data_IF_189545681874
#
_entry.id   IF_189545681874
#
_cell.length_a   1.000
_cell.length_b   1.000
_cell.length_c   1.000
_cell.angle_alpha   90.00
_cell.angle_beta   90.00
_cell.angle_gamma   90.00
#
_symmetry.space_group_name_H-M   'P 1'
#
loop_
_entity.id
_entity.type
_entity.pdbx_description
1 polymer ?
#
# COMPACT_ATOMS: atom_id res chain seq x y z
N UNK A 1 5.59 31.03 14.99
CA UNK A 1 5.87 29.24 14.75
C UNK A 1 5.07 28.49 14.07
N UNK A 2 5.64 28.04 12.97
CA UNK A 2 5.21 27.07 12.21
C UNK A 2 5.64 27.02 10.46
N UNK A 3 6.67 27.45 10.51
CA UNK A 3 7.16 27.54 9.02
C UNK A 3 7.97 25.82 9.37
N UNK A 4 8.45 25.27 10.06
CA UNK A 4 9.49 23.70 9.98
C UNK A 4 8.17 23.22 9.84
N UNK A 5 6.89 22.88 9.67
CA UNK A 5 6.11 21.60 9.68
C UNK A 5 5.83 21.53 8.30
N UNK A 6 5.96 22.16 7.59
CA UNK A 6 5.33 22.37 5.98
C UNK A 6 6.43 21.91 4.79
N UNK A 7 8.00 22.48 5.68
CA UNK A 7 8.72 21.41 4.47
C UNK A 7 9.01 19.40 5.32
N UNK A 8 8.71 19.56 6.44
CA UNK A 8 8.59 18.08 6.25
C UNK A 8 7.13 17.30 5.88
N UNK A 9 6.40 17.72 6.13
CA UNK A 9 5.32 17.14 5.71
C UNK A 9 5.01 17.26 4.23
N UNK A 10 6.04 17.65 3.45
CA UNK A 10 6.10 17.59 1.91
C UNK A 10 7.17 16.37 1.32
N UNK A 11 8.41 16.91 2.50
CA UNK A 11 9.00 15.34 2.15
C UNK A 11 8.66 14.07 2.38
N UNK A 12 7.31 14.01 3.78
CA UNK A 12 7.44 12.86 4.00
C UNK A 12 6.10 12.32 3.45
N UNK A 13 5.18 12.94 2.70
CA UNK A 13 4.41 13.46 1.49
C UNK A 13 5.08 12.72 0.26
N UNK A 14 6.40 13.23 0.05
CA UNK A 14 7.70 12.25 -1.05
C UNK A 14 7.88 10.91 -1.03
N UNK A 15 8.04 10.74 0.63
CA UNK A 15 8.41 9.01 0.73
C UNK A 15 7.14 8.25 1.00
N UNK A 16 6.08 8.82 1.11
CA UNK A 16 4.72 7.51 0.44
C UNK A 16 4.61 7.81 -0.79
N UNK A 17 4.80 8.59 -1.51
CA UNK A 17 4.66 8.81 -3.31
C UNK A 17 4.73 7.54 -4.18
N UNK A 18 5.69 6.90 -3.90
CA UNK A 18 6.11 6.10 -4.56
C UNK A 18 5.84 4.47 -4.06
N UNK A 19 4.68 3.91 -4.13
CA UNK A 19 4.82 2.16 -3.94
C UNK A 19 4.72 1.26 -5.35
N UNK A 20 5.20 0.38 -4.79
CA UNK A 20 4.82 -1.20 -6.07
C UNK A 20 3.92 -1.71 -5.05
N UNK A 21 2.48 -1.75 -5.69
CA UNK A 21 1.26 -2.46 -5.02
C UNK A 21 0.81 -3.40 -5.59
N UNK A 22 0.42 -4.44 -4.91
CA UNK A 22 -0.31 -6.03 -5.47
C UNK A 22 -1.67 -5.37 -5.49
N UNK A 23 -2.61 -5.18 -5.69
CA UNK A 23 -4.48 -5.48 -5.67
C UNK A 23 -4.93 -7.03 -5.74
N UNK A 24 -5.28 -7.74 -4.44
CA UNK A 24 -5.79 -9.12 -4.25
C UNK A 24 -7.25 -8.86 -4.15
N UNK A 25 -8.32 -9.12 -4.99
CA UNK A 25 -10.03 -8.94 -4.51
C UNK A 25 -10.97 -10.64 -4.86
N UNK A 26 -11.62 -10.92 -3.95
CA UNK A 26 -12.30 -12.17 -4.49
C UNK A 26 -13.64 -11.83 -5.37
N UNK A 27 -13.79 -10.25 -5.95
CA UNK A 27 -15.06 -9.89 -6.38
C UNK A 27 -15.34 -10.28 -7.85
N UNK A 28 -14.52 -10.53 -8.66
CA UNK A 28 -14.45 -10.28 -10.03
C UNK A 28 -13.74 -8.49 -10.62
N UNK A 29 -13.58 -8.79 -12.00
CA UNK A 29 -12.75 -7.62 -12.84
C UNK A 29 -13.42 -5.87 -12.76
N UNK A 30 -14.99 -6.50 -12.47
CA UNK A 30 -15.30 -5.01 -12.04
C UNK A 30 -16.06 -4.46 -11.39
N UNK A 31 -15.49 -5.12 -10.06
CA UNK A 31 -15.28 -4.16 -8.73
C UNK A 31 -14.04 -4.01 -8.42
N UNK A 32 -12.87 -4.80 -8.93
CA UNK A 32 -11.30 -4.48 -8.94
C UNK A 32 -10.89 -3.09 -9.45
N UNK A 33 -11.73 -3.10 -10.46
CA UNK A 33 -11.35 -1.29 -11.40
C UNK A 33 -11.85 -0.58 -10.53
N UNK A 34 -12.69 -0.48 -9.85
CA UNK A 34 -13.33 0.67 -9.31
C UNK A 34 -12.18 0.91 -7.88
N UNK A 35 -11.90 -0.11 -6.81
CA UNK A 35 -11.13 -0.19 -5.62
C UNK A 35 -9.42 0.38 -6.57
N UNK A 36 -9.27 -0.36 -7.42
CA UNK A 36 -7.94 0.58 -8.47
C UNK A 36 -8.54 1.79 -8.43
N UNK A 37 -9.39 2.23 -9.05
CA UNK A 37 -9.26 3.88 -9.45
C UNK A 37 -9.14 4.82 -7.66
N UNK A 38 -10.31 4.03 -7.11
CA UNK A 38 -10.10 4.71 -5.81
C UNK A 38 -8.57 5.02 -4.81
N UNK A 39 -7.83 4.11 -5.02
CA UNK A 39 -6.67 3.69 -4.78
C UNK A 39 -5.76 5.07 -5.79
N UNK A 40 -5.87 4.76 -6.53
CA UNK A 40 -4.90 6.09 -7.44
C UNK A 40 -5.70 7.32 -7.13
N UNK A 41 -6.56 7.74 -6.68
CA UNK A 41 -7.59 8.65 -6.85
C UNK A 41 -6.63 9.54 -4.93
N UNK A 42 -6.62 8.34 -3.90
CA UNK A 42 -6.21 8.49 -2.68
C UNK A 42 -4.69 8.58 -2.77
N UNK A 43 -3.56 7.49 -3.50
CA UNK A 43 -2.31 7.80 -3.74
C UNK A 43 -2.07 7.74 -5.37
N UNK A 44 -2.07 9.17 -5.72
CA UNK A 44 -2.10 9.20 -6.99
C UNK A 44 -0.47 8.55 -8.32
N UNK A 45 0.55 8.81 -6.71
CA UNK A 45 1.79 8.23 -7.29
C UNK A 45 2.25 6.72 -7.00
N UNK A 46 0.78 5.53 -6.23
CA UNK A 46 1.34 4.57 -6.66
C UNK A 46 1.15 3.81 -7.67
N UNK A 47 1.86 2.59 -8.42
CA UNK A 47 1.94 1.91 -9.00
C UNK A 47 1.40 0.65 -8.96
N UNK A 48 0.08 0.40 -9.25
CA UNK A 48 -0.53 -0.84 -9.15
C UNK A 48 0.22 -2.20 -10.08
N UNK A 49 0.90 -2.67 -9.71
CA UNK A 49 1.58 -3.97 -10.53
C UNK A 49 0.39 -4.48 -11.69
N UNK A 50 -0.01 -5.54 -10.46
CA UNK A 50 -1.51 -5.91 -11.20
C UNK A 50 -2.66 -6.24 -10.25
N UNK A 51 -3.78 -6.39 -10.52
CA UNK A 51 -4.67 -6.68 -9.88
C UNK A 51 -5.02 -8.47 -10.28
N UNK A 52 -5.25 -9.22 -8.95
CA UNK A 52 -5.25 -10.58 -9.54
C UNK A 52 -6.11 -10.78 -7.97
N UNK A 53 -6.51 -12.16 -8.33
CA UNK A 53 -7.85 -12.76 -7.47
C UNK A 53 -6.77 -13.41 -6.56
N UNK A 54 -7.32 -13.71 -5.28
CA UNK A 54 -6.61 -14.52 -3.95
C UNK A 54 -6.18 -15.84 -3.96
N UNK A 55 -6.60 -16.85 -5.07
CA UNK A 55 -6.72 -18.24 -5.92
C UNK A 55 -5.36 -18.14 -6.73
N UNK A 56 -5.05 -16.96 -7.43
CA UNK A 56 -3.87 -16.71 -8.09
C UNK A 56 -2.40 -16.21 -7.39
N UNK A 57 -2.48 -15.61 -6.10
CA UNK A 57 -1.82 -14.94 -5.69
C UNK A 57 -0.53 -15.91 -5.09
N UNK A 58 -0.35 -17.45 -4.84
CA UNK A 58 0.41 -18.41 -4.93
C UNK A 58 1.04 -18.84 -5.66
N UNK A 59 0.60 -18.47 -6.79
CA UNK A 59 0.84 -18.28 -8.68
C UNK A 59 1.76 -17.64 -8.91
N UNK A 60 1.56 -16.14 -8.31
CA UNK A 60 1.97 -15.14 -9.07
C UNK A 60 2.01 -14.19 -8.07
N UNK A 61 3.73 -14.14 -7.53
CA UNK A 61 3.86 -13.16 -6.66
C UNK A 61 5.13 -12.42 -7.92
N UNK A 62 4.54 -11.11 -8.30
CA UNK A 62 5.37 -10.14 -8.85
C UNK A 62 6.35 -9.80 -8.35
N UNK A 63 7.45 -9.77 -8.59
CA UNK A 63 8.78 -9.16 -8.62
C UNK A 63 8.81 -7.94 -7.65
N UNK A 64 9.39 -7.20 -7.23
CA UNK A 64 9.35 -5.69 -6.71
C UNK A 64 7.86 -5.28 -6.56
N UNK A 65 7.17 -5.90 -5.92
CA UNK A 65 6.02 -5.21 -4.96
C UNK A 65 6.56 -5.18 -3.64
N UNK A 66 5.48 -3.67 -3.07
CA UNK A 66 6.06 -3.53 -1.86
C UNK A 66 5.37 -3.42 -0.80
N UNK A 67 3.78 -3.78 -1.46
CA UNK A 67 2.56 -3.79 -0.20
C UNK A 67 1.77 -4.41 -0.75
N UNK A 68 0.71 -5.51 -0.52
CA UNK A 68 -0.09 -6.12 -1.07
C UNK A 68 -1.73 -5.38 -0.47
N UNK A 69 -2.59 -5.06 -1.40
CA UNK A 69 -3.59 -4.32 -1.01
C UNK A 69 -4.60 -5.86 -0.68
N UNK A 70 -5.40 -5.78 -0.16
CA UNK A 70 -6.61 -6.88 -0.07
C UNK A 70 -7.75 -6.87 0.67
N UNK A 71 -8.75 -6.89 -0.10
CA UNK A 71 -10.09 -7.17 0.35
C UNK A 71 -10.27 -8.35 1.04
N UNK A 72 -9.79 -9.53 0.81
CA UNK A 72 -10.17 -10.72 2.11
C UNK A 72 -8.34 -11.12 2.65
N UNK A 73 -8.76 -12.06 3.87
CA UNK A 73 -7.28 -12.57 4.24
C UNK A 73 -6.76 -13.44 3.62
N UNK A 74 -5.42 -12.69 3.34
CA UNK A 74 -4.26 -13.83 3.17
C UNK A 74 -3.25 -14.63 3.93
N UNK A 75 -3.73 -15.97 4.68
CA UNK A 75 -3.10 -16.42 5.23
C UNK A 75 -1.48 -17.21 5.06
N UNK A 76 -0.90 -16.95 3.78
CA UNK A 76 0.45 -17.30 3.66
C UNK A 76 1.06 -15.87 2.68
N UNK A 77 1.53 -15.14 3.54
CA UNK A 77 2.15 -13.96 2.40
C UNK A 77 2.87 -13.73 3.59
N UNK A 78 4.35 -13.45 3.43
CA UNK A 78 5.01 -13.12 3.99
C UNK A 78 5.71 -11.53 4.03
N UNK A 79 4.84 -10.81 3.01
CA UNK A 79 4.79 -9.40 3.03
C UNK A 79 3.95 -8.54 3.29
N UNK A 80 4.42 -7.77 3.77
CA UNK A 80 2.94 -6.43 4.26
C UNK A 80 1.75 -6.46 3.50
N UNK A 81 0.26 -6.83 4.26
CA UNK A 81 -0.82 -6.73 3.53
C UNK A 81 -1.41 -5.93 4.21
N UNK A 82 -2.24 -4.51 3.45
CA UNK A 82 -3.28 -4.23 3.73
C UNK A 82 -4.57 -4.63 3.58
N UNK A 83 -5.11 -4.68 4.85
CA UNK A 83 -6.28 -5.07 4.37
C UNK A 83 -7.69 -4.29 4.27
N UNK A 84 -8.38 -4.15 3.33
CA UNK A 84 -8.99 -3.03 3.29
C UNK A 84 -10.96 -3.49 2.60
N UNK A 85 -11.44 -2.40 2.81
CA UNK A 85 -13.20 -2.57 1.94
C UNK A 85 -12.88 -2.18 0.23
N UNK A 86 -13.41 -3.21 -0.53
CA UNK A 86 -14.13 -2.84 -2.04
C UNK A 86 -14.46 -1.49 -1.98
N UNK A 87 -15.11 -0.57 -0.90
CA UNK A 87 -15.06 1.17 -0.83
C UNK A 87 -14.10 1.81 -0.86
N UNK A 88 -13.06 1.15 -0.53
CA UNK A 88 -11.45 2.18 0.16
C UNK A 88 -11.86 3.47 0.57
N UNK A 89 -12.56 3.46 1.66
CA UNK A 89 -12.91 4.97 1.98
C UNK A 89 -12.31 5.29 3.36
N UNK A 90 -11.88 6.32 3.94
CA UNK A 90 -11.43 7.24 4.19
C UNK A 90 -10.56 6.47 5.61
N UNK A 91 -11.27 5.56 6.35
CA UNK A 91 -10.87 5.06 7.10
C UNK A 91 -9.77 3.74 6.66
N UNK A 92 -10.01 3.00 5.68
CA UNK A 92 -8.90 2.32 4.37
C UNK A 92 -7.82 3.58 4.38
N UNK A 93 -8.36 4.57 3.96
CA UNK A 93 -6.63 5.48 3.28
C UNK A 93 -6.02 5.85 5.14
N UNK A 94 -6.75 6.29 6.11
CA UNK A 94 -6.04 5.96 7.31
C UNK A 94 -5.11 5.28 7.58
N UNK A 95 -5.42 3.76 7.52
CA UNK A 95 -5.08 2.84 7.86
C UNK A 95 -3.84 2.06 7.09
N UNK A 96 -3.95 2.72 5.39
CA UNK A 96 -2.89 2.28 4.59
C UNK A 96 -1.89 3.48 5.06
N UNK A 97 -2.45 4.14 5.18
CA UNK A 97 -1.16 5.33 5.32
C UNK A 97 -0.30 5.60 6.53
N UNK A 98 -1.16 4.82 7.71
CA UNK A 98 -0.16 4.38 9.00
C UNK A 98 0.50 3.11 9.08
N UNK A 99 0.18 2.03 8.12
CA UNK A 99 0.91 1.59 7.83
C UNK A 99 2.04 1.56 6.86
N UNK A 100 2.34 1.78 6.14
CA UNK A 100 3.30 2.36 5.82
C UNK A 100 3.87 3.60 6.00
N UNK A 101 3.57 4.43 6.76
CA UNK A 101 4.66 5.26 7.58
C UNK A 101 5.11 4.65 8.82
N UNK A 102 4.40 3.60 9.30
CA UNK A 102 4.87 2.32 10.54
C UNK A 102 5.78 1.29 9.98
N UNK A 103 5.62 1.17 9.09
CA UNK A 103 6.96 0.14 8.60
C UNK A 103 8.30 0.63 8.20
N UNK A 104 8.56 1.71 7.84
CA UNK A 104 9.49 2.72 7.91
C UNK A 104 9.92 3.26 9.14
N UNK A 105 9.62 2.95 10.42
CA UNK A 105 10.11 3.39 11.47
C UNK A 105 11.33 1.96 11.97
N UNK A 106 10.93 0.67 11.26
CA UNK A 106 11.56 -1.13 11.81
C UNK A 106 12.44 -1.04 10.66
N UNK A 107 12.50 -0.16 9.28
CA UNK A 107 13.65 0.18 8.25
C UNK A 107 14.51 1.43 8.18
N UNK A 108 14.21 2.40 9.03
CA UNK A 108 14.95 3.57 9.45
C UNK A 108 15.96 3.03 10.38
N UNK A 109 15.50 2.10 11.18
CA UNK A 109 16.36 1.74 12.68
C UNK A 109 17.29 0.58 11.88
N UNK A 110 16.87 0.14 10.95
CA UNK A 110 18.02 -0.68 10.26
C UNK A 110 18.99 -0.46 9.31
N UNK A 111 19.08 0.95 9.36
CA UNK A 111 20.36 1.78 7.87
C UNK A 111 21.27 2.50 8.48
N UNK A 112 20.78 2.38 10.41
CA UNK A 112 22.26 3.30 11.67
C UNK A 112 22.96 2.33 12.01
N UNK A 113 22.37 1.05 11.97
CA UNK A 113 23.53 0.00 12.36
C UNK A 113 24.30 -0.26 10.91
N UNK A 114 24.97 0.44 10.17
CA UNK A 114 26.59 0.14 9.30
C UNK A 114 27.14 1.76 9.12
N UNK A 115 27.80 2.56 10.33
CA UNK A 115 28.74 2.88 10.65
C UNK A 115 29.19 2.55 12.00
#
# INVERSE_FOLDING_TARGET
MGYLTVHFQAAMERQIARKRVLLVCSTGIGTSHLLKSRILRAFPEWTIVDVISAANLSQVLPDNIELIISTINLPTVTMPVAYVTAFFNDADIKRVTEMVITEKLHHATSRVVEI
#
